data_IF_125794491268
#
_entry.id   IF_125794491268
#
_cell.length_a   1.000
_cell.length_b   1.000
_cell.length_c   1.000
_cell.angle_alpha   90.00
_cell.angle_beta   90.00
_cell.angle_gamma   90.00
#
_symmetry.space_group_name_H-M   'P 1'
#
loop_
_entity.id
_entity.type
_entity.pdbx_description
1 polymer ?
#
# COMPACT_ATOMS: atom_id res chain seq x y z
N UNK A 1 -37.86 55.02 -21.88
CA UNK A 1 -38.38 53.72 -20.75
C UNK A 1 -37.95 52.36 -21.41
N UNK A 2 -36.50 52.30 -21.50
CA UNK A 2 -35.82 51.73 -20.36
C UNK A 2 -36.16 50.72 -19.59
N UNK A 3 -35.69 49.36 -19.56
CA UNK A 3 -34.88 48.72 -18.44
C UNK A 3 -34.52 47.17 -19.48
N UNK A 4 -33.49 46.45 -20.57
CA UNK A 4 -33.44 45.42 -20.24
C UNK A 4 -32.28 44.90 -19.06
N UNK A 5 -32.96 43.81 -18.33
CA UNK A 5 -32.53 43.53 -16.97
C UNK A 5 -31.62 42.04 -17.34
N UNK A 6 -30.42 42.37 -17.76
CA UNK A 6 -29.43 41.34 -17.77
C UNK A 6 -29.12 41.00 -16.60
N UNK A 7 -29.32 39.95 -15.91
CA UNK A 7 -29.13 38.98 -14.84
C UNK A 7 -27.84 38.28 -15.21
N UNK A 8 -26.78 38.52 -15.15
CA UNK A 8 -25.61 38.10 -15.14
C UNK A 8 -25.11 36.71 -14.31
N UNK A 9 -25.39 35.68 -14.74
CA UNK A 9 -25.23 34.76 -14.10
C UNK A 9 -23.75 34.55 -13.54
N UNK A 10 -23.12 34.47 -12.67
CA UNK A 10 -21.95 34.16 -12.03
C UNK A 10 -21.90 32.84 -11.91
N UNK A 11 -20.96 32.20 -12.79
CA UNK A 11 -21.20 30.76 -12.98
C UNK A 11 -19.68 30.74 -11.69
N UNK A 12 -19.76 30.81 -10.92
CA UNK A 12 -18.65 30.00 -9.51
C UNK A 12 -18.37 28.98 -10.45
N UNK A 13 -16.98 28.55 -10.55
CA UNK A 13 -16.13 27.37 -10.72
C UNK A 13 -16.15 26.88 -9.46
N UNK A 14 -16.45 25.45 -9.81
CA UNK A 14 -16.82 24.72 -8.64
C UNK A 14 -15.18 24.24 -8.46
N UNK A 15 -14.33 24.28 -7.23
CA UNK A 15 -13.05 24.41 -7.20
C UNK A 15 -13.24 22.78 -6.71
N UNK A 16 -13.34 21.85 -7.82
CA UNK A 16 -12.89 20.45 -7.32
C UNK A 16 -12.00 19.76 -6.79
N UNK A 17 -11.66 20.21 -5.05
CA UNK A 17 -10.93 19.67 -4.44
C UNK A 17 -10.38 18.25 -4.40
N UNK A 18 -8.94 17.72 -5.24
CA UNK A 18 -9.20 16.64 -4.45
C UNK A 18 -8.46 16.25 -3.75
N UNK A 19 -9.18 15.58 -2.82
CA UNK A 19 -9.08 15.49 -1.32
C UNK A 19 -7.88 14.39 -1.05
N UNK A 20 -6.90 14.92 -0.97
CA UNK A 20 -5.72 14.34 -0.57
C UNK A 20 -5.44 13.97 0.93
N UNK A 21 -4.60 12.77 1.13
CA UNK A 21 -5.20 11.69 2.79
C UNK A 21 -3.85 10.94 2.41
N UNK A 22 -3.93 10.31 3.74
CA UNK A 22 -3.05 9.19 3.63
C UNK A 22 -3.34 8.37 4.89
N UNK A 23 -3.38 6.64 5.02
CA UNK A 23 -3.69 6.17 6.00
C UNK A 23 -2.36 4.84 6.09
N UNK A 24 -2.40 4.80 7.37
CA UNK A 24 -1.26 3.90 7.85
C UNK A 24 -1.79 2.84 8.67
N UNK A 25 -0.76 1.77 8.93
CA UNK A 25 -1.78 0.50 9.42
C UNK A 25 0.05 -0.41 9.71
N UNK A 26 0.07 -0.23 11.27
CA UNK A 26 0.94 -1.41 11.63
C UNK A 26 0.29 -3.42 12.08
N UNK A 27 1.45 -4.39 11.56
CA UNK A 27 0.85 -5.33 12.30
C UNK A 27 2.32 -6.20 12.60
N UNK A 28 2.20 -7.13 13.65
CA UNK A 28 3.43 -8.51 13.10
C UNK A 28 3.13 -9.07 11.54
N UNK A 29 4.03 -9.62 11.05
CA UNK A 29 4.02 -10.37 9.64
C UNK A 29 4.45 -11.66 10.29
N UNK A 30 4.76 -12.83 9.53
CA UNK A 30 5.06 -14.02 9.19
C UNK A 30 6.06 -14.95 10.24
N UNK A 31 6.19 -16.26 10.26
CA UNK A 31 7.16 -16.84 10.84
C UNK A 31 7.56 -18.02 9.50
N UNK A 32 8.47 -17.72 8.69
CA UNK A 32 8.75 -18.84 7.15
C UNK A 32 9.86 -19.48 7.61
N UNK A 33 9.59 -20.74 7.84
CA UNK A 33 10.69 -21.67 8.45
C UNK A 33 11.40 -22.16 7.21
N UNK A 34 10.58 -22.70 6.32
CA UNK A 34 10.99 -23.56 4.69
C UNK A 34 11.32 -22.66 3.61
N UNK A 35 11.95 -23.10 3.20
CA UNK A 35 12.06 -21.89 1.07
C UNK A 35 11.22 -22.65 0.49
N UNK A 36 11.55 -22.10 -0.48
CA UNK A 36 10.21 -22.13 -1.58
C UNK A 36 8.86 -22.67 -1.25
N UNK A 37 8.36 -21.77 -0.21
CA UNK A 37 6.91 -21.43 -0.14
C UNK A 37 6.92 -20.04 0.38
N UNK A 38 5.15 -19.80 0.05
CA UNK A 38 5.13 -18.40 0.31
C UNK A 38 3.78 -18.42 1.22
N UNK A 39 4.03 -17.37 2.41
CA UNK A 39 3.25 -17.22 2.95
C UNK A 39 2.52 -15.80 2.85
N UNK A 40 1.55 -15.08 3.46
CA UNK A 40 0.71 -13.71 3.71
C UNK A 40 0.97 -13.93 4.62
N UNK A 41 1.11 -11.82 5.00
CA UNK A 41 1.07 -11.26 6.30
C UNK A 41 -0.72 -10.92 6.10
N UNK A 42 -0.70 -10.34 7.35
CA UNK A 42 -2.05 -10.27 7.72
C UNK A 42 -2.47 -8.75 6.87
N UNK A 43 -4.21 -8.80 6.72
CA UNK A 43 -4.78 -7.79 5.84
C UNK A 43 -4.31 -5.93 6.41
N UNK A 44 -4.20 -5.67 5.71
CA UNK A 44 -4.22 -4.00 6.12
C UNK A 44 -4.93 -3.36 5.11
N UNK A 45 -5.89 -2.68 5.90
CA UNK A 45 -7.17 -1.79 5.10
C UNK A 45 -7.06 -0.37 6.10
N UNK A 46 -7.42 0.48 5.44
CA UNK A 46 -7.90 1.97 5.78
C UNK A 46 -9.05 1.79 6.89
N UNK A 47 -8.72 3.16 7.84
CA UNK A 47 -9.78 3.60 8.61
C UNK A 47 -10.70 3.94 8.60
N UNK A 48 -11.12 4.17 7.70
CA UNK A 48 -11.88 4.83 7.31
C UNK A 48 -12.55 5.03 4.96
N UNK A 49 -13.65 5.52 5.21
CA UNK A 49 -14.03 5.70 3.84
C UNK A 49 -12.86 6.33 3.24
N UNK A 50 -12.18 5.84 1.73
CA UNK A 50 -11.46 6.43 1.01
C UNK A 50 -12.44 7.11 -0.50
N UNK A 51 -12.63 8.33 -0.86
CA UNK A 51 -13.35 9.00 -2.08
C UNK A 51 -12.81 7.78 -3.04
N UNK A 52 -13.93 7.46 -3.61
CA UNK A 52 -14.05 6.46 -5.01
C UNK A 52 -13.02 6.97 -6.36
N UNK A 53 -13.03 8.47 -6.31
CA UNK A 53 -11.63 8.67 -7.49
C UNK A 53 -10.46 8.62 -6.81
N UNK A 54 -10.24 8.36 -5.94
CA UNK A 54 -9.05 8.86 -5.04
C UNK A 54 -8.04 7.80 -6.16
N UNK A 55 -6.92 8.08 -6.01
CA UNK A 55 -5.54 6.99 -6.71
C UNK A 55 -4.03 7.57 -5.56
N UNK A 56 -3.58 6.29 -5.91
CA UNK A 56 -2.28 6.51 -5.26
C UNK A 56 -1.24 7.08 -5.90
N UNK A 57 -0.59 7.93 -5.06
CA UNK A 57 0.41 8.80 -5.35
C UNK A 57 1.66 8.45 -4.95
N UNK A 58 1.40 7.81 -3.79
CA UNK A 58 3.04 6.89 -3.41
C UNK A 58 2.70 5.88 -1.76
N UNK A 59 3.58 4.87 -1.93
CA UNK A 59 3.43 4.29 -0.42
C UNK A 59 5.01 4.25 -0.07
N UNK A 60 5.10 4.20 1.59
CA UNK A 60 5.96 3.97 2.33
C UNK A 60 5.70 2.74 2.57
N UNK A 61 6.71 1.81 3.13
CA UNK A 61 7.12 1.29 3.98
C UNK A 61 7.94 0.66 4.83
N UNK A 62 7.75 0.44 5.83
CA UNK A 62 8.92 -0.61 7.02
C UNK A 62 8.58 -2.35 7.25
N UNK A 63 9.76 -3.09 7.14
CA UNK A 63 9.61 -3.83 7.78
C UNK A 63 10.69 -5.19 8.72
N UNK A 64 10.33 -4.65 9.37
CA UNK A 64 11.20 -5.45 10.83
C UNK A 64 11.13 -7.14 10.87
N UNK A 65 12.09 -7.46 10.87
CA UNK A 65 13.18 -8.88 10.77
C UNK A 65 13.30 -9.21 12.08
N UNK A 66 13.45 -10.80 12.94
CA UNK A 66 13.85 -10.58 13.93
C UNK A 66 15.62 -10.97 13.62
N UNK A 67 16.11 -11.73 12.44
CA UNK A 67 17.19 -12.11 12.21
C UNK A 67 17.70 -10.88 11.10
N UNK A 68 18.98 -10.96 10.64
CA UNK A 68 19.02 -10.43 8.84
C UNK A 68 18.08 -11.27 8.06
N UNK A 69 17.79 -10.55 6.96
CA UNK A 69 17.31 -11.32 6.10
C UNK A 69 17.97 -12.49 4.98
N UNK A 70 17.85 -13.29 5.00
CA UNK A 70 18.69 -14.67 4.04
C UNK A 70 18.56 -14.03 2.94
N UNK A 71 19.67 -14.44 1.99
CA UNK A 71 20.22 -14.33 0.51
C UNK A 71 18.47 -14.94 -0.21
N UNK A 72 18.29 -14.05 -1.12
CA UNK A 72 17.17 -14.55 -2.01
C UNK A 72 15.74 -14.45 -1.36
N UNK A 73 15.80 -13.37 0.00
CA UNK A 73 14.33 -13.75 0.06
C UNK A 73 13.58 -12.63 -0.76
N UNK A 74 12.17 -12.45 -1.07
CA UNK A 74 11.41 -12.00 -1.95
C UNK A 74 10.22 -11.34 -0.80
N UNK A 75 9.71 -10.27 -1.14
CA UNK A 75 8.98 -9.23 -0.74
C UNK A 75 8.00 -9.00 -1.47
N UNK A 76 6.66 -9.63 -1.47
CA UNK A 76 5.49 -8.39 -2.46
C UNK A 76 4.30 -7.65 -1.63
N UNK A 77 4.02 -6.75 -2.10
CA UNK A 77 2.77 -5.88 -1.74
C UNK A 77 1.53 -6.17 -2.25
N UNK A 78 0.72 -6.91 -2.36
CA UNK A 78 -0.12 -7.14 -2.67
C UNK A 78 -1.55 -6.66 -2.54
N UNK A 79 -2.55 -6.66 -3.40
CA UNK A 79 -4.14 -6.37 -3.47
C UNK A 79 -4.77 -7.29 -4.01
N UNK A 80 -6.13 -7.65 -4.44
CA UNK A 80 -6.65 -8.53 -5.03
C UNK A 80 -6.22 -8.39 -6.69
N UNK A 81 -5.80 -7.01 -6.97
CA UNK A 81 -6.16 -7.13 -8.42
C UNK A 81 -4.47 -7.04 -8.83
N UNK A 82 -3.80 -6.84 -7.82
CA UNK A 82 -2.25 -6.75 -8.48
C UNK A 82 -1.22 -7.28 -7.16
N UNK A 83 0.03 -7.61 -7.55
CA UNK A 83 1.07 -7.49 -6.47
C UNK A 83 2.85 -7.01 -7.38
N UNK A 84 3.06 -6.05 -6.24
CA UNK A 84 4.30 -5.47 -6.94
C UNK A 84 5.35 -5.88 -6.16
N UNK A 85 6.58 -6.02 -6.42
CA UNK A 85 7.70 -7.06 -5.82
C UNK A 85 8.23 -5.46 -4.98
N UNK A 86 9.36 -5.65 -3.60
CA UNK A 86 9.91 -4.57 -2.66
C UNK A 86 11.49 -4.91 -2.89
N UNK A 87 12.16 -3.67 -3.33
CA UNK A 87 13.45 -4.00 -3.50
C UNK A 87 14.14 -4.22 -1.96
N UNK A 88 13.46 -3.44 -1.13
CA UNK A 88 13.88 -3.51 0.39
C UNK A 88 13.05 -3.63 1.50
N UNK A 89 13.53 -3.73 3.07
CA UNK A 89 12.87 -3.97 4.14
C UNK A 89 12.32 -2.71 4.30
N UNK A 90 12.49 -1.47 3.90
CA UNK A 90 11.74 -0.60 4.37
C UNK A 90 12.29 0.82 2.87
N UNK A 91 11.38 1.33 2.16
CA UNK A 91 11.31 2.23 0.96
C UNK A 91 10.10 3.50 1.28
N UNK A 92 9.84 4.17 0.00
CA UNK A 92 8.71 4.15 -0.70
C UNK A 92 9.07 4.31 -2.33
N UNK A 93 7.70 4.31 -2.56
CA UNK A 93 7.36 4.20 -4.62
C UNK A 93 5.87 4.24 -4.54
N UNK A 94 5.60 4.36 -5.95
CA UNK A 94 4.81 4.86 -6.79
C UNK A 94 4.18 3.36 -7.11
N UNK A 95 3.00 3.52 -7.08
CA UNK A 95 2.10 2.33 -7.17
C UNK A 95 1.44 2.10 -8.74
N UNK A 96 1.85 1.01 -9.47
CA UNK A 96 0.59 0.97 -10.88
C UNK A 96 -0.86 1.24 -10.21
N UNK A 97 -1.24 2.04 -11.19
CA UNK A 97 -3.10 2.60 -11.49
C UNK A 97 -4.27 1.88 -10.90
N UNK A 98 -4.00 0.31 -11.37
CA UNK A 98 -4.35 -0.60 -10.96
C UNK A 98 -5.08 -1.07 -9.54
N UNK A 99 -3.96 -0.57 -8.50
CA UNK A 99 -3.55 -0.64 -7.01
C UNK A 99 -4.55 0.83 -6.82
N UNK A 100 -5.73 0.66 -5.97
CA UNK A 100 -6.78 1.97 -5.27
C UNK A 100 -6.26 1.53 -4.27
N UNK A 101 -5.94 3.14 -2.91
CA UNK A 101 -6.08 3.25 -2.17
C UNK A 101 -7.50 2.68 -0.85
N UNK A 102 -8.25 2.07 -1.18
CA UNK A 102 -9.29 1.24 -0.67
C UNK A 102 -9.50 0.55 -0.43
N UNK A 103 -7.99 -0.52 -1.67
CA UNK A 103 -7.42 -1.83 -1.21
C UNK A 103 -7.21 -2.51 -0.37
N UNK A 104 -7.59 -3.72 -0.10
CA UNK A 104 -6.59 -4.14 1.28
C UNK A 104 -5.53 -4.85 1.12
N UNK A 105 -4.77 -4.82 1.80
CA UNK A 105 -2.77 -4.87 0.67
C UNK A 105 -2.27 -6.22 1.99
N UNK A 106 -1.54 -6.90 1.87
CA UNK A 106 -0.65 -8.07 2.11
C UNK A 106 0.59 -7.93 1.76
N UNK A 107 1.12 -8.27 2.89
CA UNK A 107 3.09 -8.45 2.26
C UNK A 107 3.23 -10.06 2.27
N UNK A 108 3.53 -10.34 1.23
CA UNK A 108 4.03 -11.76 1.07
C UNK A 108 5.25 -12.47 0.86
N UNK A 109 5.62 -13.13 1.01
CA UNK A 109 7.22 -13.36 1.92
C UNK A 109 7.23 -14.88 1.17
N UNK A 110 8.36 -14.96 0.51
CA UNK A 110 9.16 -16.45 0.29
C UNK A 110 10.62 -16.11 0.05
N UNK A 111 11.19 -17.21 0.44
CA UNK A 111 12.80 -17.53 0.32
C UNK A 111 13.18 -18.66 -0.95
N UNK A 112 13.74 -17.82 -2.03
CA UNK A 112 14.22 -18.84 -3.11
C UNK A 112 15.66 -19.46 -2.59
N UNK A 113 14.89 -20.63 -1.68
CA UNK A 113 15.96 -21.84 -1.39
C UNK A 113 15.17 -22.89 -0.49
N UNK A 114 15.80 -24.00 -0.99
CA UNK A 114 15.19 -25.72 -0.48
C UNK A 114 15.86 -25.63 1.19
N UNK A 115 14.11 -26.55 1.31
CA UNK A 115 14.63 -26.75 2.47
C UNK A 115 14.16 -25.91 4.02
N UNK A 116 14.76 -26.74 4.86
CA UNK A 116 14.65 -25.38 6.44
C UNK A 116 15.63 -24.51 6.46
N UNK A 117 14.83 -23.00 6.33
CA UNK A 117 15.11 -22.15 6.46
C UNK A 117 16.45 -21.92 8.26
N UNK A 118 17.43 -21.42 7.97
CA UNK A 118 18.57 -21.42 9.20
C UNK A 118 19.15 -20.03 9.20
N UNK A 119 19.24 -18.89 9.98
CA UNK A 119 17.65 -18.90 10.66
C UNK A 119 16.60 -18.67 9.87
N UNK A 120 15.04 -19.00 10.93
CA UNK A 120 14.04 -19.05 9.71
C UNK A 120 13.59 -16.97 9.55
N UNK A 121 12.74 -16.65 8.73
CA UNK A 121 12.25 -15.27 8.33
C UNK A 121 11.26 -15.26 9.56
N UNK A 122 11.66 -14.74 10.28
CA UNK A 122 10.48 -14.05 11.75
C UNK A 122 10.16 -12.78 11.28
N UNK A 123 9.43 -12.11 10.43
CA UNK A 123 9.09 -10.71 10.70
C UNK A 123 7.85 -10.27 11.69
N UNK A 124 8.88 -9.63 12.46
CA UNK A 124 8.31 -9.00 14.01
C UNK A 124 7.39 -7.81 14.05
N UNK A 125 7.78 -6.90 13.24
CA UNK A 125 6.90 -5.71 12.42
C UNK A 125 6.62 -5.37 10.93
N UNK A 126 5.59 -4.94 10.58
CA UNK A 126 5.38 -4.16 9.04
C UNK A 126 4.66 -3.52 9.55
N UNK A 127 4.64 -1.94 8.47
CA UNK A 127 3.89 -1.08 8.41
C UNK A 127 4.24 -0.62 6.56
N UNK A 128 3.00 -0.03 6.73
CA UNK A 128 2.70 0.69 5.42
C UNK A 128 1.43 1.47 5.71
N UNK A 129 2.37 2.92 5.10
CA UNK A 129 1.62 4.01 4.71
C UNK A 129 1.21 4.12 3.27
N UNK A 130 0.00 4.61 3.06
CA UNK A 130 -0.70 4.98 1.39
C UNK A 130 -1.06 6.15 1.36
N UNK A 131 -0.33 7.14 0.70
CA UNK A 131 -0.65 8.18 0.15
C UNK A 131 -1.92 8.56 -1.19
N UNK A 132 -2.50 9.06 -1.43
CA UNK A 132 -3.83 9.55 -2.18
C UNK A 132 -4.08 10.88 -2.11
N UNK A 133 -4.95 11.06 -3.53
CA UNK A 133 -5.35 12.14 -3.68
C UNK A 133 -6.57 12.06 -4.77
#
# INVERSE_FOLDING_TARGET
MTRLLTVLLFSLPLLAQAASGAWSRESGGILLNVGSQTMSGPLLTPNGPIPASASITRISWRITLLNPPPPGLQIKLCTQARCVALDALAGQRALPAAMKPDDGFRFIYAVNARGQLRPPVNVVRQHLTVNYR
#
